data_IF_852518924473
#
_entry.id   IF_852518924473
#
_cell.length_a   1.000
_cell.length_b   1.000
_cell.length_c   1.000
_cell.angle_alpha   90.00
_cell.angle_beta   90.00
_cell.angle_gamma   90.00
#
_symmetry.space_group_name_H-M   'P 1'
#
loop_
_entity.id
_entity.type
_entity.pdbx_description
1 polymer ?
#
# COMPACT_ATOMS: atom_id res chain seq x y z
N UNK A 1 -6.50 10.76 -2.92
CA UNK A 1 -7.49 9.67 -3.07
C UNK A 1 -7.91 9.02 -1.67
N UNK A 2 -8.97 8.27 -1.86
CA UNK A 2 -9.53 8.01 -0.41
C UNK A 2 -9.49 6.59 0.06
N UNK A 3 -9.99 6.07 1.10
CA UNK A 3 -9.96 5.05 1.49
C UNK A 3 -10.79 3.79 0.44
N UNK A 4 -11.91 4.57 -0.14
CA UNK A 4 -12.62 3.68 -0.74
C UNK A 4 -12.42 3.12 -2.10
N UNK A 5 -11.00 4.44 -2.38
CA UNK A 5 -10.64 4.26 -3.79
C UNK A 5 -9.73 2.90 -3.88
N UNK A 6 -8.94 2.50 -2.49
CA UNK A 6 -8.23 1.60 -2.44
C UNK A 6 -9.37 0.01 -2.66
N UNK A 7 -10.43 0.20 -2.20
CA UNK A 7 -11.11 -0.83 -2.12
C UNK A 7 -10.70 -1.66 -3.30
N UNK A 8 -10.47 -1.75 -4.54
CA UNK A 8 -10.05 -2.71 -5.94
C UNK A 8 -8.85 -2.66 -5.95
N UNK A 9 -8.02 -1.98 -5.06
CA UNK A 9 -6.48 -2.60 -4.57
C UNK A 9 -5.64 -3.21 -3.78
N UNK A 10 -6.12 -3.03 -2.47
CA UNK A 10 -5.98 -3.74 -1.68
C UNK A 10 -7.40 -4.24 -0.93
N UNK A 11 -7.42 -5.32 -0.15
CA UNK A 11 -8.69 -6.21 0.42
C UNK A 11 -7.93 -6.66 1.74
N UNK A 12 -8.74 -7.21 2.11
CA UNK A 12 -9.03 -8.29 3.39
C UNK A 12 -9.91 -9.45 3.19
N UNK A 13 -9.57 -10.47 3.09
CA UNK A 13 -10.38 -11.91 3.00
C UNK A 13 -10.34 -12.52 4.48
N UNK A 14 -10.80 -13.14 5.48
CA UNK A 14 -10.56 -13.92 6.61
C UNK A 14 -9.97 -15.24 5.64
N UNK A 15 -10.24 -15.79 4.51
CA UNK A 15 -9.86 -17.04 3.79
C UNK A 15 -8.01 -17.05 3.37
N UNK A 16 -8.45 -15.64 3.09
CA UNK A 16 -6.31 -15.26 3.17
C UNK A 16 -5.18 -14.80 4.19
N UNK A 17 -4.70 -15.74 4.30
CA UNK A 17 -3.63 -15.26 5.39
C UNK A 17 -3.89 -14.42 6.58
N UNK A 18 -5.53 -14.91 6.80
CA UNK A 18 -6.05 -15.06 7.95
C UNK A 18 -7.25 -13.61 8.32
N UNK A 19 -7.21 -12.71 7.24
CA UNK A 19 -7.09 -11.53 7.13
C UNK A 19 -6.36 -10.68 6.93
N UNK A 20 -5.57 -10.83 6.69
CA UNK A 20 -4.28 -9.79 6.32
C UNK A 20 -4.64 -9.29 4.91
N UNK A 21 -4.12 -7.53 5.07
CA UNK A 21 -5.01 -7.05 3.78
C UNK A 21 -3.70 -7.36 2.90
N UNK A 22 -3.70 -7.74 1.34
CA UNK A 22 -3.17 -8.25 0.62
C UNK A 22 -3.80 -7.44 -0.87
N UNK A 23 -2.82 -7.34 -1.85
CA UNK A 23 -3.18 -6.41 -3.50
C UNK A 23 -3.89 -7.26 -4.19
N UNK A 24 -5.08 -6.43 -4.52
CA UNK A 24 -6.23 -7.49 -5.04
C UNK A 24 -5.52 -8.46 -5.87
N UNK A 25 -6.14 -9.87 -6.19
CA UNK A 25 -5.80 -10.60 -7.17
C UNK A 25 -4.38 -11.35 -6.72
N UNK A 26 -4.00 -11.13 -5.35
CA UNK A 26 -2.78 -11.34 -5.10
C UNK A 26 -2.65 -11.97 -3.57
N UNK A 27 -2.02 -12.60 -3.28
CA UNK A 27 -1.60 -12.93 -1.81
C UNK A 27 -0.42 -12.33 -1.11
N UNK A 28 0.06 -11.17 -1.75
CA UNK A 28 0.98 -10.49 -0.90
C UNK A 28 0.33 -9.31 -0.22
N UNK A 29 0.82 -9.26 0.96
CA UNK A 29 0.58 -8.55 1.77
C UNK A 29 1.41 -7.36 1.97
N UNK A 30 -0.19 -6.04 1.88
CA UNK A 30 0.32 -4.59 1.99
C UNK A 30 1.45 -4.70 3.09
N UNK A 31 1.78 -5.21 3.73
CA UNK A 31 2.70 -4.84 4.87
C UNK A 31 4.19 -4.83 4.14
N UNK A 32 3.98 -6.11 3.25
CA UNK A 32 5.66 -6.06 2.82
C UNK A 32 5.95 -4.91 1.59
N UNK A 33 5.23 -4.02 1.08
CA UNK A 33 5.79 -2.80 0.60
C UNK A 33 5.64 -2.09 1.29
N UNK A 34 5.09 -1.74 2.69
CA UNK A 34 5.46 -0.89 3.60
C UNK A 34 6.79 -1.26 4.06
N UNK A 35 7.19 -2.77 4.46
CA UNK A 35 8.41 -3.08 5.00
C UNK A 35 9.99 -2.77 3.66
N UNK A 36 9.42 -3.03 2.51
CA UNK A 36 10.73 -2.94 1.77
C UNK A 36 11.10 -1.14 1.40
N UNK A 37 10.24 -0.20 1.20
CA UNK A 37 10.05 0.99 1.28
C UNK A 37 11.06 1.44 2.96
N UNK A 38 10.43 1.17 3.82
CA UNK A 38 11.11 1.31 4.94
C UNK A 38 12.78 0.55 4.95
N UNK A 39 12.75 -0.53 4.44
CA UNK A 39 14.47 -1.01 4.24
C UNK A 39 15.37 -0.05 3.36
N UNK A 40 14.40 1.03 2.72
CA UNK A 40 15.47 1.35 1.35
C UNK A 40 15.69 0.95 0.00
N UNK A 41 14.02 0.23 0.05
CA UNK A 41 14.56 -0.63 -1.59
C UNK A 41 13.02 0.36 -2.01
N UNK A 42 13.75 0.55 -3.30
CA UNK A 42 12.56 1.00 -4.75
C UNK A 42 11.10 0.21 -4.70
N UNK A 43 10.56 0.98 -5.58
CA UNK A 43 9.10 0.46 -5.77
C UNK A 43 9.99 -0.46 -6.84
N UNK A 44 10.59 -0.40 -7.75
CA UNK A 44 10.67 -1.10 -9.30
C UNK A 44 11.59 -2.81 -8.20
N UNK A 45 12.40 -2.26 -7.07
CA UNK A 45 12.90 -3.83 -6.45
C UNK A 45 11.84 -4.71 -5.66
N UNK A 46 10.65 -4.10 -5.42
CA UNK A 46 9.83 -4.51 -4.21
C UNK A 46 9.00 -5.35 -6.00
N UNK A 47 8.84 -4.70 -7.24
CA UNK A 47 7.99 -5.51 -8.07
C UNK A 47 8.80 -6.33 -8.24
N UNK A 48 10.01 -6.66 -8.44
CA UNK A 48 10.46 -7.47 -9.18
C UNK A 48 10.39 -8.65 -8.12
N UNK A 49 10.48 -8.67 -6.72
CA UNK A 49 10.37 -9.82 -5.65
C UNK A 49 8.91 -10.03 -5.90
N UNK A 50 8.01 -9.36 -6.25
CA UNK A 50 6.44 -9.71 -6.09
C UNK A 50 5.79 -9.30 -7.85
N UNK A 51 6.20 -10.20 -8.53
CA UNK A 51 5.37 -9.75 -9.96
C UNK A 51 4.10 -10.03 -10.36
N UNK A 52 3.58 -10.63 -9.20
CA UNK A 52 1.98 -10.59 -8.96
C UNK A 52 1.49 -9.11 -8.97
N UNK A 53 1.94 -8.59 -8.30
CA UNK A 53 1.66 -7.35 -8.15
C UNK A 53 2.07 -5.93 -9.03
N UNK A 54 0.87 -5.28 -9.20
CA UNK A 54 1.07 -4.50 -10.31
C UNK A 54 1.53 -2.77 -9.64
N UNK A 55 2.01 -2.66 -11.05
CA UNK A 55 2.96 -1.10 -10.61
C UNK A 55 1.61 -0.08 -9.96
N UNK A 56 0.72 -0.13 -10.74
CA UNK A 56 -0.48 0.81 -10.63
C UNK A 56 -0.96 0.54 -9.18
N UNK A 57 -0.80 -0.67 -8.67
CA UNK A 57 -1.52 -0.80 -6.93
C UNK A 57 -0.59 -0.04 -5.97
N UNK A 58 1.03 -0.85 -6.40
CA UNK A 58 1.52 -0.51 -5.32
C UNK A 58 1.81 1.65 -5.37
N UNK A 59 2.21 2.28 -6.34
CA UNK A 59 1.87 3.29 -6.64
C UNK A 59 0.33 3.69 -6.00
N UNK A 60 -0.61 3.23 -5.99
CA UNK A 60 -1.67 4.18 -5.47
C UNK A 60 -2.02 3.72 -4.09
N UNK A 61 -1.30 2.91 -3.70
CA UNK A 61 -1.02 2.56 -2.15
C UNK A 61 -0.02 3.69 -1.28
N UNK A 62 0.66 4.03 -2.21
CA UNK A 62 2.03 5.16 -1.96
C UNK A 62 1.39 6.53 -1.84
N UNK A 63 0.50 7.07 -2.74
CA UNK A 63 -0.20 8.45 -3.22
C UNK A 63 -1.18 8.34 -1.78
N UNK A 64 -1.91 6.76 -1.78
CA UNK A 64 -2.72 7.43 -0.53
C UNK A 64 -2.60 7.56 0.69
N UNK A 65 -0.61 7.10 0.99
CA UNK A 65 -0.11 7.14 2.37
C UNK A 65 0.65 8.43 2.43
N UNK A 66 1.20 8.86 1.16
CA UNK A 66 1.41 10.55 1.43
C UNK A 66 0.40 11.01 1.14
N UNK A 67 -0.92 11.44 0.52
CA UNK A 67 -2.11 12.13 1.59
C UNK A 67 -2.14 12.72 2.40
N UNK A 68 -2.30 10.87 3.49
CA UNK A 68 -2.82 11.34 4.77
C UNK A 68 -1.74 11.73 5.31
N UNK A 69 -0.27 11.44 4.83
CA UNK A 69 0.39 11.82 5.62
C UNK A 69 0.46 13.73 5.52
N UNK A 70 0.33 14.23 4.30
CA UNK A 70 0.70 15.70 4.27
C UNK A 70 -0.75 16.24 4.96
N UNK A 71 -1.67 15.64 4.95
CA UNK A 71 -2.91 16.03 5.97
C UNK A 71 -2.85 15.95 7.30
N UNK A 72 -2.38 14.82 8.06
CA UNK A 72 -1.54 15.43 9.43
C UNK A 72 -0.66 16.33 9.61
N UNK A 73 0.84 16.36 8.95
CA UNK A 73 1.46 17.28 8.59
C UNK A 73 0.93 18.88 8.76
N UNK A 74 0.21 18.84 8.18
CA UNK A 74 -0.81 20.02 8.11
C UNK A 74 -1.49 20.22 9.09
N UNK A 75 -2.26 19.66 9.42
CA UNK A 75 -3.18 20.06 10.56
C UNK A 75 -2.17 20.08 11.71
N UNK A 76 -0.91 19.46 11.89
CA UNK A 76 0.05 19.88 12.93
C UNK A 76 0.53 21.10 13.02
N UNK A 77 0.89 21.76 11.40
CA UNK A 77 1.33 22.55 11.45
C UNK A 77 0.32 24.05 11.74
N UNK A 78 -1.00 24.00 11.38
CA UNK A 78 -1.65 24.43 11.68
C UNK A 78 -1.89 25.51 13.11
N UNK A 79 -1.08 25.08 13.79
CA UNK A 79 -0.70 25.84 15.45
C UNK A 79 -0.66 27.36 14.77
#
# INVERSE_FOLDING_TARGET
MTMEELKGIVHSDPEIMGGTPVFVGTRVPLQNLVDALEGGESVEDFLEGFPSVKRSQAIAVIEAGQLKMLETVGHAHSD
#
